data_IF_359178339810
#
_entry.id   IF_359178339810
#
_cell.length_a   1.000
_cell.length_b   1.000
_cell.length_c   1.000
_cell.angle_alpha   90.00
_cell.angle_beta   90.00
_cell.angle_gamma   90.00
#
_symmetry.space_group_name_H-M   'P 1'
#
loop_
_entity.id
_entity.type
_entity.pdbx_description
1 polymer ?
#
# COMPACT_ATOMS: atom_id res chain seq x y z
N UNK A 1 18.53 8.89 -4.05
CA UNK A 1 17.22 10.45 -3.69
C UNK A 1 16.59 9.17 -3.00
N UNK A 2 15.39 9.77 -2.59
CA UNK A 2 14.31 9.86 -1.85
C UNK A 2 13.29 9.28 -3.03
N UNK A 3 11.79 8.73 -3.28
CA UNK A 3 11.13 8.55 -4.07
C UNK A 3 10.55 9.97 -4.17
N UNK A 4 10.17 10.63 -2.85
CA UNK A 4 9.49 11.76 -2.93
C UNK A 4 10.34 12.98 -3.46
N UNK A 5 11.71 12.74 -3.12
CA UNK A 5 12.82 13.94 -3.72
C UNK A 5 12.76 14.23 -5.74
N UNK A 6 12.51 12.79 -5.61
CA UNK A 6 12.56 12.53 -7.23
C UNK A 6 11.17 12.93 -7.91
N UNK A 7 10.11 12.67 -7.28
CA UNK A 7 8.77 13.42 -8.10
C UNK A 7 8.65 15.06 -7.21
N UNK A 8 9.28 15.44 -6.21
CA UNK A 8 9.20 16.64 -6.65
C UNK A 8 10.30 17.65 -7.47
N UNK A 9 11.14 16.62 -7.82
CA UNK A 9 12.70 16.91 -8.77
C UNK A 9 11.35 17.01 -10.02
N UNK A 10 11.11 15.98 -10.27
CA UNK A 10 9.69 15.74 -11.93
C UNK A 10 8.94 17.43 -12.44
N UNK A 11 8.10 17.15 -10.72
CA UNK A 11 7.30 18.54 -10.92
C UNK A 11 8.17 20.03 -11.09
N UNK A 12 9.30 19.97 -10.73
CA UNK A 12 10.19 21.38 -10.91
C UNK A 12 10.32 21.33 -12.30
N UNK A 13 10.97 20.02 -12.93
CA UNK A 13 10.83 20.36 -14.50
C UNK A 13 10.47 20.99 -15.01
N UNK A 14 8.89 20.41 -14.83
CA UNK A 14 7.69 20.55 -16.19
C UNK A 14 7.69 22.55 -15.85
N UNK A 15 7.50 22.60 -17.22
CA UNK A 15 7.04 24.37 -17.99
C UNK A 15 5.94 24.70 -17.60
N UNK A 16 5.43 25.17 -16.83
CA UNK A 16 4.75 26.29 -16.23
C UNK A 16 4.26 27.14 -17.36
N UNK A 17 3.52 27.08 -18.46
CA UNK A 17 3.40 28.15 -19.37
C UNK A 17 2.21 29.22 -19.05
N UNK A 18 1.69 29.32 -18.12
CA UNK A 18 0.89 30.42 -17.66
C UNK A 18 0.91 30.92 -16.47
N UNK A 19 1.30 31.87 -16.65
CA UNK A 19 1.64 33.16 -15.26
C UNK A 19 0.54 32.81 -14.06
N UNK A 20 -0.47 32.99 -14.19
CA UNK A 20 -1.95 32.44 -13.14
C UNK A 20 -1.53 31.31 -12.38
N UNK A 21 -0.92 30.53 -12.98
CA UNK A 21 -0.90 29.01 -12.75
C UNK A 21 0.63 29.08 -11.91
N UNK A 22 1.72 29.92 -12.29
CA UNK A 22 3.23 29.95 -11.39
C UNK A 22 2.64 30.85 -10.29
N UNK A 23 1.65 31.71 -10.62
CA UNK A 23 1.36 32.86 -9.13
C UNK A 23 0.56 31.35 -7.88
N UNK A 24 -0.40 30.53 -8.74
CA UNK A 24 -0.67 29.65 -8.02
C UNK A 24 -0.27 28.70 -7.60
N UNK A 25 0.84 28.04 -8.06
CA UNK A 25 2.13 27.19 -7.51
C UNK A 25 2.57 27.99 -6.29
N UNK A 26 3.01 29.21 -6.87
CA UNK A 26 3.56 30.10 -5.59
C UNK A 26 2.79 30.38 -4.22
N UNK A 27 1.56 30.54 -4.95
CA UNK A 27 0.67 30.90 -3.73
C UNK A 27 0.73 29.45 -2.59
N UNK A 28 0.41 28.27 -2.75
CA UNK A 28 0.32 26.79 -2.60
C UNK A 28 1.05 26.73 -1.43
N UNK A 29 2.84 26.70 -1.78
CA UNK A 29 4.11 27.23 -0.92
C UNK A 29 3.75 28.06 -0.10
N UNK A 30 3.31 29.30 0.37
CA UNK A 30 3.08 30.62 0.77
C UNK A 30 2.22 29.94 1.61
N UNK A 31 1.00 29.38 1.50
CA UNK A 31 -0.47 28.72 2.01
C UNK A 31 0.49 27.90 3.02
N UNK A 32 0.99 27.04 2.80
CA UNK A 32 1.84 25.87 3.73
C UNK A 32 2.76 25.90 4.21
N UNK A 33 3.77 27.24 4.30
CA UNK A 33 4.82 26.98 4.70
C UNK A 33 5.52 28.44 4.87
N UNK A 34 4.82 29.93 4.63
CA UNK A 34 4.71 30.82 4.93
C UNK A 34 4.83 31.41 6.57
N UNK A 35 6.20 31.69 7.02
CA UNK A 35 5.83 32.61 8.09
C UNK A 35 6.36 34.02 8.17
N UNK A 36 5.39 35.24 8.81
CA UNK A 36 6.21 36.57 8.42
C UNK A 36 6.30 37.15 9.64
N UNK A 37 7.70 37.86 9.73
CA UNK A 37 8.13 38.05 10.45
C UNK A 37 9.10 39.85 10.41
N UNK A 38 8.50 40.75 11.13
CA UNK A 38 8.64 42.31 10.62
C UNK A 38 8.86 42.20 9.15
N UNK A 39 8.24 41.66 8.43
CA UNK A 39 8.04 42.35 7.17
C UNK A 39 8.49 41.27 6.19
N UNK A 40 9.56 40.48 6.64
CA UNK A 40 10.47 39.30 6.45
C UNK A 40 9.78 37.86 6.01
N UNK A 41 9.27 37.50 4.76
CA UNK A 41 8.92 35.81 4.73
C UNK A 41 9.31 35.16 4.59
N UNK A 42 9.38 34.01 4.98
CA UNK A 42 10.22 33.27 5.10
C UNK A 42 9.88 31.62 4.71
N UNK A 43 10.31 30.99 4.26
CA UNK A 43 9.69 29.43 3.50
C UNK A 43 10.56 28.34 3.78
N UNK A 44 10.79 27.18 4.70
CA UNK A 44 11.37 26.74 4.75
C UNK A 44 11.10 25.12 3.85
N UNK A 45 11.77 24.84 3.18
CA UNK A 45 11.55 23.73 1.89
C UNK A 45 13.00 22.51 2.77
N UNK A 46 12.42 21.37 1.88
CA UNK A 46 13.61 19.90 2.05
C UNK A 46 15.03 19.82 1.10
N UNK A 47 14.99 21.11 0.03
CA UNK A 47 16.03 20.40 -0.74
C UNK A 47 16.46 21.66 -1.49
N UNK A 48 17.97 21.34 -1.75
CA UNK A 48 18.22 22.90 -2.38
C UNK A 48 17.56 23.20 -3.73
N UNK A 49 17.27 22.22 -4.61
CA UNK A 49 16.07 22.39 -5.96
C UNK A 49 14.76 22.95 -5.32
N UNK A 50 14.56 22.89 -4.28
CA UNK A 50 12.87 23.25 -4.14
C UNK A 50 13.11 24.40 -3.93
N UNK A 51 14.40 25.13 -3.39
CA UNK A 51 14.90 26.27 -2.55
C UNK A 51 15.11 27.58 -3.93
N UNK A 52 15.72 26.62 -4.84
CA UNK A 52 16.19 27.41 -5.74
C UNK A 52 14.62 27.48 -6.86
N UNK A 53 13.86 26.77 -6.97
CA UNK A 53 12.68 26.84 -7.80
C UNK A 53 11.79 27.98 -7.18
N UNK A 54 11.42 27.68 -5.96
CA UNK A 54 10.84 28.76 -5.16
C UNK A 54 11.56 30.42 -4.99
N UNK A 55 12.73 30.38 -4.89
CA UNK A 55 13.38 31.80 -5.34
C UNK A 55 13.05 32.24 -6.94
N UNK A 56 13.46 30.96 -7.97
CA UNK A 56 12.99 31.17 -8.82
C UNK A 56 11.42 32.18 -9.26
N UNK A 57 10.28 31.71 -8.79
CA UNK A 57 9.03 31.82 -8.46
C UNK A 57 8.88 33.15 -8.25
N UNK A 58 9.38 33.48 -6.87
CA UNK A 58 9.48 34.69 -6.14
C UNK A 58 9.63 35.88 -7.33
N UNK A 59 10.44 35.76 -7.63
CA UNK A 59 11.28 36.27 -8.86
C UNK A 59 10.26 37.14 -9.88
N UNK A 60 9.73 35.59 -10.56
CA UNK A 60 9.04 35.85 -11.90
C UNK A 60 7.31 36.26 -11.27
N UNK A 61 7.24 35.98 -10.17
CA UNK A 61 5.73 36.59 -9.75
C UNK A 61 5.66 37.99 -8.95
N UNK A 62 7.03 37.98 -8.45
CA UNK A 62 6.47 39.30 -7.52
C UNK A 62 7.65 40.30 -8.20
N UNK A 63 8.83 39.94 -9.04
CA UNK A 63 10.13 40.63 -9.17
C UNK A 63 10.93 41.12 -7.96
N UNK A 64 10.86 40.41 -6.95
CA UNK A 64 11.71 40.85 -5.60
C UNK A 64 12.82 39.09 -6.10
N UNK A 65 14.15 39.68 -5.57
CA UNK A 65 15.12 38.54 -5.17
C UNK A 65 14.39 37.99 -3.84
N UNK A 66 15.15 36.54 -3.60
CA UNK A 66 15.24 35.90 -2.55
C UNK A 66 16.37 35.45 -2.31
N UNK A 67 16.76 35.68 -0.67
CA UNK A 67 17.84 34.52 0.38
C UNK A 67 17.68 33.50 0.45
N UNK A 68 18.15 32.28 -0.28
CA UNK A 68 18.40 31.01 0.72
C UNK A 68 19.23 30.74 1.70
N UNK A 69 19.05 30.01 2.62
CA UNK A 69 20.04 30.01 3.39
C UNK A 69 19.39 28.47 4.66
N UNK A 70 20.79 27.78 5.17
CA UNK A 70 20.31 26.46 5.06
C UNK A 70 20.06 26.92 7.23
N UNK A 71 18.69 26.17 7.43
CA UNK A 71 18.74 25.82 8.70
C UNK A 71 18.73 24.84 9.19
N UNK A 72 19.04 24.34 10.99
CA UNK A 72 18.90 23.24 11.65
C UNK A 72 18.25 22.38 11.14
N UNK A 73 18.86 21.50 11.05
CA UNK A 73 18.15 19.71 10.72
C UNK A 73 18.53 19.84 8.81
N UNK A 74 19.35 20.74 8.02
CA UNK A 74 19.00 20.65 6.69
C UNK A 74 18.18 21.11 6.01
N UNK A 75 17.12 21.62 6.29
CA UNK A 75 16.14 22.50 5.48
C UNK A 75 16.69 23.48 5.25
N UNK A 76 16.41 24.16 4.07
CA UNK A 76 16.30 25.40 2.93
C UNK A 76 15.22 26.33 3.76
N UNK A 77 15.89 27.74 3.82
CA UNK A 77 14.77 29.11 4.05
C UNK A 77 15.05 29.43 2.70
N UNK A 78 14.05 29.66 2.50
CA UNK A 78 13.86 31.59 1.16
C UNK A 78 12.96 31.98 2.23
N UNK A 79 13.92 33.43 2.18
CA UNK A 79 13.51 34.68 3.04
C UNK A 79 13.67 35.79 1.67
N UNK A 80 12.28 36.30 1.79
CA UNK A 80 11.85 37.72 0.66
C UNK A 80 11.65 38.89 1.35
N UNK A 81 11.04 39.96 0.87
CA UNK A 81 10.37 40.77 0.73
C UNK A 81 9.03 41.40 0.26
N UNK A 82 8.12 41.03 0.13
CA UNK A 82 6.79 41.27 -0.87
C UNK A 82 5.72 42.16 -0.07
N UNK A 83 5.49 43.18 -0.49
CA UNK A 83 4.16 43.39 0.25
C UNK A 83 3.31 43.31 -0.81
N UNK A 84 3.25 43.09 -1.51
CA UNK A 84 1.82 41.38 -2.80
C UNK A 84 2.21 40.44 -1.89
N UNK A 85 2.91 39.73 -1.40
CA UNK A 85 3.03 38.84 -0.94
C UNK A 85 2.65 38.61 0.57
N UNK A 86 2.64 39.99 1.36
CA UNK A 86 1.72 39.67 2.66
C UNK A 86 1.28 40.08 2.33
N UNK A 87 -0.22 40.92 1.77
CA UNK A 87 -1.03 41.08 1.42
C UNK A 87 -1.54 39.78 1.59
N UNK A 88 -1.39 38.77 -0.10
CA UNK A 88 -1.88 37.44 0.06
C UNK A 88 -1.89 37.05 1.44
N UNK A 89 -0.55 36.79 2.40
CA UNK A 89 -0.55 35.70 3.36
C UNK A 89 -1.31 36.15 4.54
N UNK A 90 -2.01 37.96 4.50
CA UNK A 90 -2.75 38.32 5.51
C UNK A 90 -4.20 37.60 5.05
N UNK A 91 -4.62 37.82 3.96
CA UNK A 91 -5.82 37.56 3.23
C UNK A 91 -6.31 36.40 3.92
N UNK A 92 -5.31 35.23 3.74
CA UNK A 92 -5.51 33.61 4.11
C UNK A 92 -6.42 33.72 5.44
N UNK A 93 -7.46 32.77 5.36
CA UNK A 93 -8.07 32.95 6.73
C UNK A 93 -9.67 34.20 6.10
N UNK A 94 -9.17 34.82 5.74
CA UNK A 94 -10.44 36.02 5.53
C UNK A 94 -11.66 35.78 4.60
N UNK A 95 -11.02 35.23 3.54
CA UNK A 95 -12.18 34.60 2.67
C UNK A 95 -11.87 33.26 1.90
N UNK A 96 -13.11 32.54 1.01
CA UNK A 96 -13.31 31.45 1.38
C UNK A 96 -12.04 31.08 -0.07
N UNK A 97 -11.46 32.31 -0.62
CA UNK A 97 -10.79 32.29 -1.70
C UNK A 97 -9.55 32.21 -1.40
N UNK A 98 -8.45 30.35 -1.88
CA UNK A 98 -7.30 30.10 -1.30
C UNK A 98 -6.27 30.98 -2.36
N UNK A 99 -7.07 31.28 -3.45
CA UNK A 99 -5.93 31.26 -4.33
C UNK A 99 -6.42 32.44 -5.69
N UNK A 100 -5.96 33.11 -6.01
CA UNK A 100 -6.78 33.34 -7.40
C UNK A 100 -6.64 32.67 -8.66
N UNK A 101 -8.07 31.66 -8.78
CA UNK A 101 -8.74 31.68 -9.64
C UNK A 101 -8.97 31.97 -10.99
N UNK A 102 -8.03 31.95 -11.64
CA UNK A 102 -7.84 32.79 -13.62
C UNK A 102 -8.09 31.42 -14.38
N UNK A 103 -8.12 30.59 -14.17
CA UNK A 103 -8.12 29.41 -15.41
C UNK A 103 -8.43 28.02 -14.37
N UNK A 104 -8.84 26.70 -14.81
CA UNK A 104 -9.02 25.49 -14.45
C UNK A 104 -7.76 24.70 -14.44
N UNK A 105 -6.62 25.64 -14.63
CA UNK A 105 -5.30 24.62 -13.98
C UNK A 105 -4.67 25.21 -12.72
N UNK A 106 -5.65 26.94 -12.10
CA UNK A 106 -4.45 27.10 -11.47
C UNK A 106 -5.19 26.08 -9.97
N UNK A 107 -6.09 25.66 -9.67
CA UNK A 107 -6.46 24.77 -8.54
C UNK A 107 -5.38 23.54 -8.30
N UNK A 108 -4.58 22.96 -9.68
CA UNK A 108 -4.27 22.09 -9.69
C UNK A 108 -2.61 22.79 -9.47
N UNK A 109 -1.88 23.57 -9.77
CA UNK A 109 -1.01 24.14 -9.90
C UNK A 109 -0.88 24.79 -8.21
N UNK A 110 -1.69 25.18 -7.51
CA UNK A 110 -1.51 25.26 -6.30
C UNK A 110 -1.60 24.11 -5.34
N UNK A 111 -2.01 23.07 -5.46
CA UNK A 111 -2.17 21.77 -5.05
C UNK A 111 -0.67 21.39 -5.02
N UNK A 112 -0.14 21.65 -6.28
CA UNK A 112 1.58 21.39 -6.56
C UNK A 112 2.33 21.66 -5.62
N UNK A 113 2.33 23.51 -5.39
CA UNK A 113 2.99 23.94 -4.58
C UNK A 113 2.52 23.99 -3.04
N UNK A 114 1.42 23.26 -2.24
CA UNK A 114 1.77 22.76 -0.79
C UNK A 114 2.17 21.53 -0.94
N UNK A 115 2.30 20.63 -2.08
CA UNK A 115 3.05 19.49 -2.20
C UNK A 115 4.57 19.46 -2.07
N UNK A 116 5.12 20.59 -3.15
CA UNK A 116 6.43 20.82 -2.92
C UNK A 116 6.72 21.64 -1.88
N UNK A 117 6.23 22.53 -0.79
CA UNK A 117 6.77 22.93 0.32
C UNK A 117 6.71 21.84 1.41
N UNK A 118 5.85 20.98 2.25
CA UNK A 118 5.05 20.65 2.86
C UNK A 118 5.28 18.72 2.57
N UNK A 119 4.63 18.80 1.49
CA UNK A 119 4.30 17.29 1.01
C UNK A 119 5.68 15.93 1.00
N UNK A 120 5.06 14.54 1.05
CA UNK A 120 5.83 13.87 1.17
C UNK A 120 5.31 11.98 1.07
N UNK A 121 5.55 11.65 -0.39
CA UNK A 121 5.14 10.85 -0.35
C UNK A 121 6.27 9.45 -0.30
N UNK A 122 5.35 8.46 -0.07
CA UNK A 122 6.02 7.06 0.19
C UNK A 122 6.29 6.28 -1.28
N UNK A 123 7.11 5.47 -1.70
CA UNK A 123 6.87 4.41 -3.22
C UNK A 123 5.19 4.09 -3.17
N UNK A 124 4.66 4.17 -3.97
CA UNK A 124 3.20 3.08 -3.93
C UNK A 124 3.28 1.54 -4.11
N UNK A 125 5.10 1.42 -4.24
CA UNK A 125 5.14 -0.58 -4.66
C UNK A 125 5.29 -0.68 -3.50
N UNK A 126 5.79 -0.16 -2.22
CA UNK A 126 5.54 -0.07 -0.69
C UNK A 126 4.76 -0.39 0.07
N UNK A 127 4.05 1.04 -0.17
CA UNK A 127 2.62 1.54 0.78
C UNK A 127 2.12 2.92 -0.15
N UNK A 128 1.00 2.79 0.29
CA UNK A 128 0.47 4.14 -0.29
C UNK A 128 0.10 5.37 0.58
N UNK A 129 0.84 6.41 1.07
CA UNK A 129 0.86 7.21 1.83
C UNK A 129 1.44 8.52 1.34
N UNK A 130 0.56 9.55 1.44
CA UNK A 130 0.73 11.25 1.16
C UNK A 130 0.65 11.44 2.55
N UNK A 131 1.50 12.46 2.68
CA UNK A 131 1.67 13.14 3.62
C UNK A 131 2.11 14.53 4.05
N UNK A 132 1.59 15.30 4.56
CA UNK A 132 2.01 16.64 4.63
C UNK A 132 2.25 17.03 6.28
N UNK A 133 3.52 17.72 6.78
CA UNK A 133 4.12 17.66 7.59
C UNK A 133 3.76 19.60 7.96
N UNK A 134 2.77 19.89 8.32
CA UNK A 134 2.26 21.42 8.99
C UNK A 134 2.94 21.63 10.38
N UNK A 135 2.62 22.66 11.04
CA UNK A 135 2.67 23.63 11.96
C UNK A 135 1.65 24.58 12.50
N UNK A 136 0.85 24.68 13.63
CA UNK A 136 0.23 25.69 13.76
C UNK A 136 -1.02 25.85 12.94
N UNK A 137 -1.64 27.33 12.51
CA UNK A 137 -2.46 27.53 12.05
C UNK A 137 -1.88 26.93 10.40
N UNK A 138 -1.64 26.45 10.23
CA UNK A 138 -0.83 25.95 8.54
C UNK A 138 -1.89 24.58 8.30
N UNK A 139 -1.83 24.02 9.74
CA UNK A 139 -2.31 22.64 9.49
C UNK A 139 -3.48 22.75 9.81
N UNK A 140 -4.56 23.61 10.26
CA UNK A 140 -5.95 23.82 10.37
C UNK A 140 -6.27 24.36 8.80
N UNK A 141 -5.64 25.17 8.08
CA UNK A 141 -5.98 25.76 7.01
C UNK A 141 -5.76 25.22 6.00
N UNK A 142 -4.67 24.00 5.65
CA UNK A 142 -4.09 23.20 4.87
C UNK A 142 -5.51 21.95 4.80
N UNK A 143 -5.65 21.48 6.25
CA UNK A 143 -6.87 20.60 6.62
C UNK A 143 -8.19 20.93 5.67
N UNK A 144 -8.83 22.29 5.78
CA UNK A 144 -9.78 22.85 5.81
C UNK A 144 -9.91 23.23 4.25
N UNK A 145 -9.03 23.58 3.57
CA UNK A 145 -8.56 23.30 1.80
C UNK A 145 -8.87 22.09 1.35
N UNK A 146 -8.29 20.95 2.01
CA UNK A 146 -8.03 19.49 1.27
C UNK A 146 -10.08 18.99 1.38
N UNK A 147 -10.22 19.32 2.54
CA UNK A 147 -11.76 18.78 3.14
C UNK A 147 -13.00 19.79 1.80
N UNK A 148 -12.55 21.14 1.26
CA UNK A 148 -13.45 21.70 0.99
C UNK A 148 -13.81 21.14 -1.21
N UNK A 149 -12.29 20.96 -1.15
CA UNK A 149 -11.80 19.94 -2.72
C UNK A 149 -12.45 18.61 -2.62
N UNK A 150 -12.97 17.90 -1.70
CA UNK A 150 -13.42 17.00 -1.68
C UNK A 150 -12.73 15.58 -1.21
N UNK A 151 -11.30 16.07 -0.48
CA UNK A 151 -10.46 14.94 -0.10
C UNK A 151 -10.82 14.93 1.53
N UNK A 152 -10.42 13.61 1.52
CA UNK A 152 -11.00 13.30 3.12
C UNK A 152 -9.00 12.68 3.82
N UNK A 153 -8.86 14.08 4.56
CA UNK A 153 -7.47 13.77 5.31
C UNK A 153 -7.55 13.67 6.40
N UNK A 154 -6.65 13.01 6.83
CA UNK A 154 -6.41 12.58 8.42
C UNK A 154 -5.51 13.17 8.94
N UNK A 155 -5.45 13.46 10.33
CA UNK A 155 -4.29 14.01 11.34
C UNK A 155 -3.98 12.95 12.11
N UNK A 156 -2.63 13.10 12.14
CA UNK A 156 -1.64 12.23 12.71
C UNK A 156 -0.63 13.22 13.71
N UNK A 157 -0.95 13.46 15.08
CA UNK A 157 0.22 14.24 15.64
C UNK A 157 1.44 13.29 16.60
N UNK A 158 2.24 13.79 16.02
CA UNK A 158 4.01 13.32 16.65
C UNK A 158 4.12 14.29 17.58
N UNK A 159 5.45 13.92 18.18
CA UNK A 159 5.65 15.20 19.25
C UNK A 159 5.98 15.94 19.00
N UNK A 160 6.63 16.67 17.91
CA UNK A 160 7.00 18.01 17.73
C UNK A 160 6.55 18.31 16.04
N UNK A 161 5.29 17.31 15.35
CA UNK A 161 5.12 17.76 14.19
C UNK A 161 3.45 17.18 13.83
N UNK A 162 2.78 17.94 13.54
CA UNK A 162 1.38 17.45 13.05
C UNK A 162 1.37 17.24 11.65
N UNK A 163 0.31 15.92 11.08
CA UNK A 163 1.13 15.54 9.95
C UNK A 163 -0.62 15.06 9.30
N UNK A 164 -0.97 16.01 7.86
CA UNK A 164 -1.90 15.33 7.67
C UNK A 164 -2.05 14.36 6.47
N UNK A 165 -2.48 13.33 6.35
CA UNK A 165 -2.62 12.13 5.71
C UNK A 165 -3.13 11.38 5.16
N UNK A 166 -2.65 10.67 3.98
CA UNK A 166 -3.56 9.78 3.26
C UNK A 166 -3.06 8.63 2.99
N UNK A 167 -3.75 7.63 3.12
CA UNK A 167 -3.58 6.05 3.06
C UNK A 167 -4.42 5.25 2.47
N UNK A 168 -5.42 5.68 1.84
CA UNK A 168 -6.79 5.28 0.42
C UNK A 168 -5.64 5.38 -0.69
N UNK A 169 -5.35 4.00 -1.56
CA UNK A 169 -5.05 4.54 -2.84
C UNK A 169 -5.97 5.41 -3.54
N UNK A 170 -7.26 4.96 -3.63
CA UNK A 170 -8.09 6.20 -4.44
C UNK A 170 -7.98 7.52 -3.52
N UNK A 171 -7.68 7.86 -2.37
CA UNK A 171 -7.03 9.63 -2.22
C UNK A 171 -6.40 10.21 -2.46
N UNK A 172 -4.85 9.03 -3.14
CA UNK A 172 -4.19 9.32 -3.65
C UNK A 172 -4.29 9.91 -5.16
N UNK A 173 -4.81 8.61 -5.94
CA UNK A 173 -5.12 9.06 -7.01
C UNK A 173 -6.37 10.50 -7.36
N UNK A 174 -7.42 11.19 -6.05
CA UNK A 174 -8.22 11.68 -6.27
C UNK A 174 -7.18 13.00 -5.79
N UNK A 175 -5.89 13.14 -4.95
CA UNK A 175 -4.99 14.12 -4.74
C UNK A 175 -4.66 14.50 -6.53
N UNK A 176 -3.79 13.39 -7.10
CA UNK A 176 -3.03 13.39 -8.28
C UNK A 176 -3.54 13.89 -9.18
N UNK A 177 -5.08 13.47 -9.61
CA UNK A 177 -5.65 13.85 -10.67
C UNK A 177 -6.05 15.29 -10.52
N UNK A 178 -6.55 16.08 -9.05
CA UNK A 178 -6.38 17.06 -8.74
C UNK A 178 -5.16 17.90 -9.11
N UNK A 179 -4.36 17.65 -8.97
CA UNK A 179 -3.08 18.50 -8.96
C UNK A 179 -2.44 18.20 -10.14
N UNK A 180 -3.11 17.06 -10.72
CA UNK A 180 -2.26 17.15 -12.23
C UNK A 180 -1.25 16.69 -12.22
N UNK A 181 -0.77 15.27 -11.45
CA UNK A 181 0.61 14.88 -11.43
C UNK A 181 0.55 13.52 -11.94
N UNK A 182 -0.10 13.31 -13.37
CA UNK A 182 -0.24 12.05 -13.84
C UNK A 182 0.74 11.25 -13.98
N UNK A 183 1.84 11.34 -13.91
CA UNK A 183 3.26 10.13 -13.88
C UNK A 183 2.74 9.27 -12.37
N UNK A 184 3.05 10.63 -10.80
CA UNK A 184 2.26 9.72 -9.76
C UNK A 184 1.63 8.74 -10.32
N UNK A 185 0.07 9.32 -10.85
CA UNK A 185 -0.97 8.87 -10.93
C UNK A 185 -0.91 7.04 -11.47
N UNK A 186 0.10 7.42 -13.04
CA UNK A 186 0.56 6.08 -13.68
C UNK A 186 0.92 5.21 -13.04
N UNK A 187 2.32 5.93 -12.00
CA UNK A 187 3.22 5.19 -10.78
C UNK A 187 1.85 4.27 -9.62
N UNK A 188 0.99 4.96 -9.05
CA UNK A 188 0.35 4.39 -8.37
C UNK A 188 -0.73 2.71 -9.18
N UNK A 189 -0.85 3.61 -10.60
CA UNK A 189 -1.84 2.59 -10.81
C UNK A 189 -0.98 1.02 -10.84
N UNK A 190 0.16 1.79 -11.51
CA UNK A 190 1.03 0.54 -11.59
C UNK A 190 1.11 -0.31 -10.35
N UNK A 191 1.19 0.18 -9.77
CA UNK A 191 2.08 -0.73 -8.24
C UNK A 191 0.45 -1.08 -7.44
N UNK A 192 -0.49 -0.46 -7.87
CA UNK A 192 -2.25 -1.66 -7.53
C UNK A 192 -2.07 -2.93 -8.28
N UNK A 193 -1.65 -3.20 -9.95
CA UNK A 193 -1.70 -4.08 -10.33
C UNK A 193 -1.02 -5.03 -10.29
N UNK A 194 0.36 -4.60 -9.95
CA UNK A 194 1.38 -5.46 -9.38
C UNK A 194 0.98 -5.93 -7.88
N UNK A 195 0.63 -5.43 -7.19
CA UNK A 195 -0.46 -5.92 -6.06
C UNK A 195 -1.06 -6.99 -6.15
N UNK A 196 -1.96 -7.02 -6.84
CA UNK A 196 -2.94 -7.71 -7.05
C UNK A 196 -2.36 -8.79 -7.95
N UNK A 197 -1.54 -8.84 -8.95
CA UNK A 197 -0.90 -9.99 -9.16
C UNK A 197 -0.13 -10.64 -8.09
N UNK A 198 0.64 -10.10 -7.53
CA UNK A 198 1.04 -10.68 -6.75
C UNK A 198 0.43 -11.34 -5.55
N UNK A 199 -0.91 -10.55 -4.84
CA UNK A 199 -2.07 -11.31 -3.86
C UNK A 199 -2.61 -12.40 -4.64
N UNK A 200 -2.56 -12.62 -5.94
CA UNK A 200 -3.20 -13.63 -6.66
C UNK A 200 -2.87 -14.87 -6.86
N UNK A 201 -0.89 -14.79 -6.77
CA UNK A 201 -0.30 -15.53 -7.07
C UNK A 201 -0.54 -16.53 -5.57
N UNK A 202 -0.11 -15.40 -4.68
CA UNK A 202 0.31 -16.07 -3.37
C UNK A 202 -1.14 -16.63 -2.88
N UNK A 203 -2.22 -16.14 -3.15
CA UNK A 203 -3.11 -17.27 -2.76
C UNK A 203 -3.44 -18.68 -3.77
N UNK A 204 -2.95 -18.23 -4.60
CA UNK A 204 -2.88 -19.96 -5.51
C UNK A 204 -2.11 -20.97 -5.28
N UNK A 205 -1.07 -20.15 -4.64
CA UNK A 205 0.50 -20.74 -4.59
C UNK A 205 0.00 -21.63 -2.66
N UNK A 206 -0.38 -20.37 -1.80
CA UNK A 206 -1.16 -20.68 -0.44
C UNK A 206 -2.54 -22.44 -0.80
N UNK A 207 -3.48 -22.08 -1.66
CA UNK A 207 -4.53 -23.24 -1.52
C UNK A 207 -3.53 -24.18 -2.38
N UNK A 208 -3.08 -24.69 -2.91
CA UNK A 208 -1.91 -25.70 -3.76
C UNK A 208 -1.25 -26.44 -2.86
N UNK A 209 -0.60 -25.74 -1.50
CA UNK A 209 0.42 -25.68 -0.61
C UNK A 209 -0.42 -26.77 0.74
N UNK A 210 -1.67 -26.16 0.98
CA UNK A 210 -2.56 -26.43 1.57
C UNK A 210 -3.35 -27.57 1.34
N UNK A 211 -3.43 -27.71 0.19
CA UNK A 211 -4.35 -28.72 -0.36
C UNK A 211 -3.44 -29.99 -0.53
N UNK A 212 -2.00 -30.06 -0.81
CA UNK A 212 -0.74 -31.00 -0.83
C UNK A 212 -0.68 -31.47 1.00
N UNK A 213 -0.55 -30.66 1.90
CA UNK A 213 -0.80 -30.80 2.97
C UNK A 213 -1.57 -31.66 3.46
N UNK A 214 -2.68 -31.29 3.11
CA UNK A 214 -4.06 -32.29 3.82
C UNK A 214 -3.65 -33.47 3.05
N UNK A 215 -3.35 -33.51 1.99
CA UNK A 215 -3.85 -35.31 1.15
C UNK A 215 -2.42 -36.12 2.07
N UNK A 216 -1.11 -34.97 2.23
CA UNK A 216 0.36 -36.08 2.77
C UNK A 216 -0.48 -36.71 4.03
N UNK A 217 -1.05 -35.28 4.82
CA UNK A 217 -2.08 -35.54 6.36
C UNK A 217 -2.39 -36.64 6.02
N UNK A 218 -3.56 -36.88 5.64
CA UNK A 218 -4.05 -37.81 5.45
C UNK A 218 -3.89 -39.60 4.79
N UNK A 219 -2.99 -39.32 3.92
CA UNK A 219 -2.33 -40.36 3.19
C UNK A 219 -1.38 -41.11 4.97
N UNK A 220 -0.87 -40.46 5.32
CA UNK A 220 0.05 -40.23 6.37
C UNK A 220 -0.90 -41.35 7.66
N UNK A 221 -2.05 -40.75 8.20
CA UNK A 221 -2.76 -41.31 8.76
C UNK A 221 -3.32 -42.51 8.69
N UNK A 222 -3.83 -42.97 6.98
CA UNK A 222 -4.36 -43.87 6.17
C UNK A 222 -3.19 -45.29 6.81
N UNK A 223 -1.94 -44.46 6.37
CA UNK A 223 -0.41 -45.81 6.21
C UNK A 223 -0.37 -45.84 7.33
N UNK A 224 -0.14 -44.75 8.42
CA UNK A 224 0.02 -45.57 10.30
C UNK A 224 -1.37 -46.60 10.66
N UNK A 225 -2.56 -46.59 10.59
CA UNK A 225 -3.45 -47.62 10.60
C UNK A 225 -3.19 -48.88 10.21
N UNK A 226 -2.92 -48.91 8.46
CA UNK A 226 -3.45 -49.85 8.37
C UNK A 226 -1.74 -50.95 8.12
N UNK A 227 -0.25 -50.52 8.36
CA UNK A 227 0.37 -50.64 8.97
C UNK A 227 0.88 -51.33 10.03
N UNK A 228 0.20 -50.82 10.80
CA UNK A 228 -0.16 -51.53 12.26
C UNK A 228 -0.88 -52.62 12.67
N UNK A 229 -2.17 -52.68 11.29
CA UNK A 229 -3.14 -54.02 11.46
C UNK A 229 -2.76 -54.93 10.77
N UNK A 230 -1.38 -54.49 9.68
CA UNK A 230 -0.31 -55.72 8.92
C UNK A 230 -0.04 -56.35 9.89
N UNK A 231 0.77 -55.58 10.95
CA UNK A 231 2.16 -55.72 11.62
C UNK A 231 1.54 -56.52 12.75
N UNK A 232 0.05 -56.90 13.48
CA UNK A 232 -0.65 -57.26 14.14
C UNK A 232 -1.19 -58.52 13.36
N UNK A 233 -1.66 -58.87 12.55
CA UNK A 233 -2.06 -59.92 11.65
C UNK A 233 -3.58 -59.57 11.35
N UNK A 234 -3.77 -58.38 11.27
CA UNK A 234 -5.66 -57.58 11.90
C UNK A 234 -5.95 -57.61 10.36
N UNK A 235 -5.46 -57.24 9.36
CA UNK A 235 -5.71 -56.81 8.01
C UNK A 235 -6.55 -57.78 7.67
N UNK A 236 -6.88 -58.70 7.50
CA UNK A 236 -7.70 -59.81 7.00
C UNK A 236 -8.87 -59.59 8.16
N UNK A 237 -9.01 -58.86 9.18
CA UNK A 237 -10.29 -59.06 9.78
C UNK A 237 -11.17 -57.79 8.96
N UNK A 238 -10.43 -57.33 8.22
CA UNK A 238 -11.55 -56.09 7.74
C UNK A 238 -11.86 -56.96 6.45
N UNK A 239 -13.50 -56.11 5.63
CA UNK A 239 -14.70 -56.40 5.13
C UNK A 239 -12.83 -56.46 3.49
N UNK A 240 -13.62 -57.43 2.53
CA UNK A 240 -12.63 -58.09 1.40
C UNK A 240 -12.58 -57.05 0.92
N UNK A 241 -13.07 -55.84 0.31
CA UNK A 241 -13.04 -54.58 -0.34
C UNK A 241 -11.81 -53.55 0.32
N UNK A 242 -11.88 -53.66 1.78
CA UNK A 242 -11.46 -52.80 2.35
C UNK A 242 -9.89 -53.40 2.54
N UNK A 243 -9.73 -54.75 3.02
CA UNK A 243 -8.54 -55.20 3.01
C UNK A 243 -7.73 -55.24 1.38
N UNK A 244 -8.41 -55.76 0.33
CA UNK A 244 -7.93 -55.04 -1.15
C UNK A 244 -7.59 -53.42 -0.98
N UNK A 245 -8.40 -52.60 -0.67
CA UNK A 245 -7.79 -51.10 -0.03
C UNK A 245 -6.57 -50.93 -0.03
N UNK A 246 -6.40 -51.73 1.41
CA UNK A 246 -5.60 -51.20 2.67
C UNK A 246 -4.01 -52.08 1.81
N UNK A 247 -4.01 -53.31 1.08
CA UNK A 247 -3.10 -53.76 0.72
C UNK A 247 -2.50 -53.06 -0.60
N UNK A 248 -3.54 -52.30 -1.62
CA UNK A 248 -2.66 -51.41 -2.21
C UNK A 248 -2.58 -50.25 -1.91
N UNK A 249 -2.72 -50.31 -1.04
CA UNK A 249 -2.75 -48.61 -0.54
C UNK A 249 -0.87 -48.28 -0.09
N UNK A 250 -0.62 -49.51 0.58
CA UNK A 250 0.39 -49.97 1.74
C UNK A 250 1.53 -50.48 0.44
N UNK A 251 1.27 -50.78 -0.95
CA UNK A 251 2.19 -51.43 -2.21
C UNK A 251 2.57 -49.66 -2.60
N UNK A 252 1.30 -48.74 -2.59
CA UNK A 252 1.86 -47.79 -3.77
C UNK A 252 1.45 -46.90 -2.70
N UNK A 253 2.18 -46.46 -1.57
CA UNK A 253 2.15 -45.50 -0.53
C UNK A 253 2.44 -43.64 -1.29
N UNK A 254 3.34 -43.87 -1.76
CA UNK A 254 4.06 -42.75 -2.70
C UNK A 254 2.48 -41.91 -3.55
N UNK A 255 1.52 -42.89 -3.92
CA UNK A 255 0.29 -42.44 -5.02
C UNK A 255 -0.92 -41.62 -4.35
N UNK A 256 -0.96 -40.70 -5.16
CA UNK A 256 -2.50 -39.64 -5.04
C UNK A 256 -3.43 -40.84 -4.69
N UNK A 257 -4.65 -40.06 -4.27
CA UNK A 257 -5.91 -41.02 -3.99
C UNK A 257 -6.03 -41.01 -6.02
N UNK A 258 -5.85 -40.48 -6.53
CA UNK A 258 -6.38 -40.07 -8.28
C UNK A 258 -5.79 -41.27 -8.82
N UNK A 259 -4.74 -41.49 -8.68
CA UNK A 259 -3.62 -42.22 -9.43
C UNK A 259 -3.96 -43.56 -8.96
N UNK A 260 -4.09 -44.36 -7.25
CA UNK A 260 -4.40 -45.26 -6.80
C UNK A 260 -5.79 -45.77 -6.85
N UNK A 261 -7.18 -44.76 -7.37
CA UNK A 261 -8.18 -45.15 -7.87
C UNK A 261 -8.30 -45.50 -8.90
N UNK A 262 -7.39 -45.59 -10.01
CA UNK A 262 -7.22 -46.22 -11.34
C UNK A 262 -6.00 -47.17 -11.39
N UNK A 263 -5.58 -47.78 -10.40
CA UNK A 263 -5.37 -49.49 -10.23
C UNK A 263 -5.69 -49.91 -9.27
N UNK A 264 -7.16 -49.60 -8.76
CA UNK A 264 -8.31 -50.45 -8.35
C UNK A 264 -9.13 -51.44 -9.74
N UNK A 265 -9.49 -52.37 -8.79
CA UNK A 265 -10.36 -53.19 -10.17
C UNK A 265 -10.94 -54.35 -8.52
N UNK A 266 -12.52 -54.05 -9.01
CA UNK A 266 -13.20 -52.95 -10.53
C UNK A 266 -12.85 -51.88 -9.62
N UNK A 267 -12.85 -50.84 -11.00
CA UNK A 267 -12.23 -49.43 -10.93
C UNK A 267 -13.03 -48.89 -10.01
N UNK A 268 -12.59 -47.79 -9.09
CA UNK A 268 -13.64 -46.98 -7.76
C UNK A 268 -13.14 -45.59 -8.06
N UNK A 269 -13.99 -44.69 -7.79
CA UNK A 269 -14.28 -43.79 -8.40
C UNK A 269 -13.05 -42.59 -7.00
N UNK A 270 -12.77 -41.68 -7.08
CA UNK A 270 -11.59 -41.20 -5.96
C UNK A 270 -12.41 -40.84 -4.92
N UNK A 271 -13.54 -40.31 -4.78
CA UNK A 271 -14.38 -39.88 -3.96
C UNK A 271 -14.68 -41.68 -2.68
N UNK A 272 -15.34 -42.44 -3.95
CA UNK A 272 -15.11 -43.79 -2.95
C UNK A 272 -14.06 -44.77 -2.83
N UNK A 273 -12.88 -44.50 -3.50
CA UNK A 273 -11.87 -44.83 -2.40
C UNK A 273 -11.62 -43.99 -1.16
N UNK A 274 -11.50 -42.51 -0.96
CA UNK A 274 -11.63 -41.88 0.25
C UNK A 274 -12.35 -42.40 1.01
N UNK A 275 -13.90 -42.51 0.89
CA UNK A 275 -14.91 -43.49 1.88
C UNK A 275 -14.21 -44.81 2.41
N UNK A 276 -13.49 -45.68 1.52
CA UNK A 276 -13.00 -46.58 2.14
C UNK A 276 -11.71 -46.83 3.24
N UNK A 277 -10.93 -45.85 2.49
CA UNK A 277 -9.87 -45.53 3.29
C UNK A 277 -10.31 -44.90 5.02
N UNK A 278 -11.11 -43.95 4.87
CA UNK A 278 -12.03 -43.56 6.57
C UNK A 278 -12.56 -44.89 6.96
N UNK A 279 -13.13 -45.83 6.26
CA UNK A 279 -13.70 -46.89 7.03
C UNK A 279 -12.12 -47.23 7.13
N UNK A 280 -11.58 -47.54 6.70
CA UNK A 280 -9.93 -48.54 7.11
C UNK A 280 -9.89 -48.20 8.25
N UNK A 281 -9.18 -46.36 8.38
CA UNK A 281 -9.06 -45.65 9.61
C UNK A 281 -10.10 -46.21 11.06
N UNK A 282 -11.47 -45.96 10.49
CA UNK A 282 -11.91 -46.01 11.53
C UNK A 282 -12.56 -47.53 12.69
N UNK A 283 -12.31 -48.19 11.15
CA UNK A 283 -12.55 -50.02 11.92
C UNK A 283 -11.26 -50.58 12.53
N UNK A 284 -9.90 -49.93 11.55
CA UNK A 284 -8.75 -50.39 12.41
C UNK A 284 -8.21 -49.51 13.62
N UNK A 285 -9.03 -48.66 13.78
CA UNK A 285 -8.36 -48.13 14.97
C UNK A 285 -8.96 -48.87 16.19
N UNK A 286 -10.56 -49.18 15.98
CA UNK A 286 -11.25 -49.81 17.28
C UNK A 286 -11.16 -51.30 16.89
N UNK A 287 -9.94 -51.92 15.73
CA UNK A 287 -9.68 -53.55 16.14
C UNK A 287 -8.38 -53.26 17.25
N UNK A 288 -7.60 -52.19 16.71
CA UNK A 288 -6.64 -52.03 17.56
C UNK A 288 -6.59 -51.69 18.78
N UNK A 289 -7.28 -50.54 19.55
CA UNK A 289 -8.07 -50.75 20.66
C UNK A 289 -8.74 -52.08 21.38
N UNK A 290 -9.87 -52.49 20.77
CA UNK A 290 -10.08 -53.48 21.22
C UNK A 290 -9.08 -54.95 21.29
N UNK A 291 -7.61 -55.09 21.01
CA UNK A 291 -6.61 -56.42 21.28
C UNK A 291 -5.78 -55.35 22.56
N UNK A 292 -6.23 -54.08 22.90
CA UNK A 292 -5.21 -53.52 24.13
C UNK A 292 -6.22 -53.80 25.17
N UNK A 293 -7.24 -54.11 25.30
CA UNK A 293 -7.88 -54.63 25.91
C UNK A 293 -8.17 -55.90 26.97
N UNK A 294 -7.54 -56.77 26.00
CA UNK A 294 -7.79 -58.10 26.45
C UNK A 294 -6.20 -59.06 26.68
N UNK A 295 -5.43 -57.71 27.03
CA UNK A 295 -3.42 -58.17 27.83
C UNK A 295 -3.53 -57.30 28.47
#
# INVERSE_FOLDING_TARGET
MSFSTEQKAEIISQTIKNACCRRALLQGVLFSRAELSDGIISVSVDTDLTAEYVASLILECYSKPADISTAPGRRRVVRFYSKAAETYIASIGESETYFAEKCAMCQGAFLRGIFLAAGRISDPMRQYLLEFSLRGEALDRVFSFFVSIGLEPKISNKRNESVIYFKRSSMLEDYFALAGMNQLAFALMNAKIQHELFNSANRIANCETNNIKKAVNASQTHLAVIRELDAKGLISQLPEELETTARLRMQHDELSLAQLSALMTPRVSKPGLAHRLKRITEIGTALLEGGRKKQ
#
